data_IF_778377240767
#
_entry.id   IF_778377240767
#
_cell.length_a   1.000
_cell.length_b   1.000
_cell.length_c   1.000
_cell.angle_alpha   90.00
_cell.angle_beta   90.00
_cell.angle_gamma   90.00
#
_symmetry.space_group_name_H-M   'P 1'
#
loop_
_entity.id
_entity.type
_entity.pdbx_description
1 polymer ?
#
# COMPACT_ATOMS: atom_id res chain seq x y z
N UNK A 1 2.36 -12.16 -15.20
CA UNK A 1 3.48 -12.41 -14.01
C UNK A 1 3.14 -11.92 -12.30
N UNK A 2 3.21 -12.70 -11.58
CA UNK A 2 3.06 -12.38 -10.24
C UNK A 2 4.57 -11.30 -9.76
N UNK A 3 3.87 -10.10 -9.33
CA UNK A 3 5.04 -9.00 -8.59
C UNK A 3 4.67 -9.67 -6.98
N UNK A 4 5.39 -9.09 -6.21
CA UNK A 4 5.66 -9.47 -5.04
C UNK A 4 6.47 -7.62 -4.70
N UNK A 5 5.65 -7.04 -3.65
CA UNK A 5 6.24 -6.06 -3.06
C UNK A 5 6.96 -6.07 -1.93
N UNK A 6 8.12 -5.99 -1.28
CA UNK A 6 8.78 -5.79 -0.56
C UNK A 6 8.84 -4.42 0.36
N UNK A 7 8.45 -4.12 1.53
CA UNK A 7 8.35 -2.80 2.19
C UNK A 7 8.73 -2.73 3.35
N UNK A 8 9.24 -1.74 3.55
CA UNK A 8 9.97 -1.24 5.17
C UNK A 8 9.58 0.82 5.00
N UNK A 9 8.58 0.67 6.54
CA UNK A 9 8.37 1.74 6.56
C UNK A 9 9.35 2.52 7.92
N UNK A 10 9.37 3.40 7.82
CA UNK A 10 10.09 4.45 9.00
C UNK A 10 9.68 5.77 9.43
N UNK A 11 9.48 6.42 10.53
CA UNK A 11 8.78 6.92 10.87
C UNK A 11 9.92 8.33 11.35
N UNK A 12 9.40 9.04 10.60
CA UNK A 12 10.44 10.69 10.55
C UNK A 12 9.88 11.35 11.52
N UNK A 13 8.61 11.36 12.16
CA UNK A 13 8.35 12.40 13.11
C UNK A 13 7.45 14.16 12.29
N UNK A 14 8.67 14.72 12.17
CA UNK A 14 8.32 16.02 11.93
C UNK A 14 8.90 16.42 9.86
N UNK A 15 8.66 17.86 9.61
CA UNK A 15 9.08 18.15 8.32
C UNK A 15 10.69 18.30 8.77
N UNK A 16 11.44 18.31 9.82
CA UNK A 16 12.90 18.59 9.74
C UNK A 16 13.81 17.07 9.44
N UNK A 17 13.20 15.97 9.96
CA UNK A 17 13.34 14.53 10.28
C UNK A 17 12.85 13.97 8.36
N UNK A 18 12.20 14.23 7.93
CA UNK A 18 11.88 14.13 6.22
C UNK A 18 12.89 15.20 5.74
N UNK A 19 13.10 16.27 5.94
CA UNK A 19 14.17 17.13 4.99
C UNK A 19 15.62 16.62 5.06
N UNK A 20 16.13 15.81 6.30
CA UNK A 20 16.76 15.55 6.66
C UNK A 20 17.61 13.93 6.12
N UNK A 21 16.54 13.49 6.36
CA UNK A 21 16.18 12.27 4.98
C UNK A 21 16.52 12.14 3.69
N UNK A 22 16.11 13.60 3.05
CA UNK A 22 16.19 13.34 2.23
C UNK A 22 17.52 13.78 1.79
N UNK A 23 18.52 14.75 2.72
CA UNK A 23 19.86 15.59 2.87
C UNK A 23 20.24 14.19 2.47
N UNK A 24 20.59 13.64 3.52
CA UNK A 24 21.55 12.08 3.62
C UNK A 24 20.99 11.48 2.20
N UNK A 25 19.97 10.67 2.03
CA UNK A 25 20.13 10.60 0.67
C UNK A 25 21.15 10.84 -0.69
N UNK A 26 20.65 12.28 -0.91
CA UNK A 26 21.77 13.06 -1.68
C UNK A 26 23.13 13.32 -1.30
N UNK A 27 23.67 13.05 -0.54
CA UNK A 27 24.64 12.87 0.36
C UNK A 27 25.64 11.30 -0.60
N UNK A 28 24.81 10.85 -0.45
CA UNK A 28 24.59 9.08 -0.86
C UNK A 28 24.61 8.70 -2.24
N UNK A 29 23.76 9.33 -2.89
CA UNK A 29 23.25 9.06 -4.19
C UNK A 29 23.38 10.64 -4.76
N UNK A 30 24.29 11.04 -5.53
CA UNK A 30 24.26 11.86 -5.85
C UNK A 30 23.47 12.44 -7.22
N UNK A 31 23.06 10.98 -7.69
CA UNK A 31 21.80 11.02 -8.43
C UNK A 31 19.87 10.87 -8.43
N UNK A 32 20.18 10.79 -7.03
CA UNK A 32 18.70 11.32 -6.37
C UNK A 32 17.87 11.93 -7.23
N UNK A 33 17.36 11.79 -7.43
CA UNK A 33 15.95 12.27 -8.35
C UNK A 33 14.65 12.66 -7.63
N UNK A 34 13.94 13.26 -7.35
CA UNK A 34 12.43 13.16 -7.47
C UNK A 34 11.34 12.88 -8.36
N UNK A 35 10.86 11.37 -8.12
CA UNK A 35 10.09 11.26 -9.66
C UNK A 35 8.92 11.93 -9.74
N UNK A 36 8.38 11.77 -8.44
CA UNK A 36 6.90 12.35 -8.71
C UNK A 36 6.15 13.18 -7.31
N UNK A 37 5.39 13.99 -7.33
CA UNK A 37 4.42 14.33 -6.02
C UNK A 37 2.97 13.84 -5.85
N UNK A 38 2.47 13.77 -5.02
CA UNK A 38 1.15 13.10 -5.29
C UNK A 38 0.30 13.84 -3.87
N UNK A 39 -1.07 14.20 -4.40
CA UNK A 39 -1.93 14.15 -3.00
C UNK A 39 -2.94 13.41 -3.28
N UNK A 40 -3.31 12.71 -1.85
CA UNK A 40 -3.98 11.47 -1.98
C UNK A 40 -4.80 11.50 -0.73
N UNK A 41 -6.02 10.56 -1.25
CA UNK A 41 -7.28 10.45 -0.24
C UNK A 41 -7.41 8.68 -0.43
N UNK A 42 -6.79 8.43 1.48
CA UNK A 42 -7.05 7.07 1.48
C UNK A 42 -8.46 6.87 2.33
N UNK A 43 -9.28 5.85 1.95
CA UNK A 43 -10.21 5.15 2.85
C UNK A 43 -9.78 3.78 3.19
N UNK A 44 -9.21 3.21 4.14
CA UNK A 44 -9.13 2.04 4.53
C UNK A 44 -10.60 0.69 4.91
N UNK A 45 -10.51 0.10 4.45
CA UNK A 45 -11.96 -0.83 5.16
C UNK A 45 -11.49 -1.98 5.73
N UNK A 46 -12.67 -2.52 6.68
CA UNK A 46 -12.35 -4.04 7.22
C UNK A 46 -13.30 -4.82 7.12
N UNK A 47 -14.05 -5.94 7.28
CA UNK A 47 -14.97 -6.58 7.32
C UNK A 47 -16.11 -6.08 8.10
N UNK A 48 -17.48 -5.57 7.89
CA UNK A 48 -18.39 -5.56 8.32
C UNK A 48 -18.83 -6.46 9.75
N UNK A 49 -18.95 -6.51 10.82
CA UNK A 49 -19.87 -7.10 11.82
C UNK A 49 -20.85 -8.01 11.31
N UNK A 50 -21.23 -7.22 10.56
CA UNK A 50 -22.97 -7.74 9.77
C UNK A 50 -22.83 -8.56 9.26
N UNK A 51 -21.80 -8.43 8.32
CA UNK A 51 -21.36 -9.65 7.07
C UNK A 51 -20.56 -11.05 7.61
N UNK A 52 -19.80 -10.68 8.24
CA UNK A 52 -18.30 -11.50 9.31
C UNK A 52 -19.11 -12.02 10.72
N UNK A 53 -20.10 -11.22 11.61
CA UNK A 53 -20.37 -11.89 12.65
C UNK A 53 -19.72 -11.37 13.44
N UNK A 54 -18.07 -10.86 13.12
CA UNK A 54 -17.17 -10.37 14.26
C UNK A 54 -16.62 -8.90 12.77
N UNK A 55 -15.88 -8.06 13.97
CA UNK A 55 -15.32 -6.62 13.46
C UNK A 55 -14.26 -6.75 13.29
N UNK A 56 -13.79 -6.72 11.67
CA UNK A 56 -12.32 -6.73 11.43
C UNK A 56 -12.01 -8.63 10.38
N UNK A 57 -12.91 -9.30 11.16
CA UNK A 57 -12.93 -10.49 10.25
C UNK A 57 -12.74 -9.87 8.07
N UNK A 58 -12.61 -10.65 7.87
CA UNK A 58 -12.11 -10.50 6.35
C UNK A 58 -14.20 -9.93 5.53
N UNK A 59 -13.89 -9.34 5.13
CA UNK A 59 -15.41 -8.96 4.35
C UNK A 59 -15.41 -9.96 2.90
N UNK A 60 -16.64 -10.11 2.21
CA UNK A 60 -16.74 -10.91 1.14
C UNK A 60 -16.16 -10.06 0.07
N UNK A 61 -14.33 -10.75 -0.65
CA UNK A 61 -14.46 -10.31 -1.70
C UNK A 61 -14.69 -10.80 -2.43
N UNK A 62 -15.57 -11.86 -2.94
CA UNK A 62 -16.04 -12.25 -3.98
C UNK A 62 -17.45 -11.18 -4.39
N UNK A 63 -18.15 -11.15 -3.15
CA UNK A 63 -19.38 -9.85 -3.79
C UNK A 63 -18.64 -8.44 -3.84
N UNK A 64 -17.80 -8.19 -3.51
CA UNK A 64 -16.49 -6.89 -3.87
C UNK A 64 -16.36 -7.20 -5.35
N UNK A 65 -16.06 -8.38 -5.71
CA UNK A 65 -15.52 -8.18 -7.12
C UNK A 65 -16.93 -8.11 -8.01
N UNK A 66 -18.12 -8.97 -7.58
CA UNK A 66 -18.92 -9.06 -8.22
C UNK A 66 -19.64 -7.25 -8.42
N UNK A 67 -20.01 -6.80 -7.34
CA UNK A 67 -20.06 -5.14 -7.37
C UNK A 67 -19.19 -4.12 -8.46
N UNK A 68 -18.20 -4.76 -8.36
CA UNK A 68 -16.89 -3.32 -8.79
C UNK A 68 -16.84 -4.19 -10.60
N UNK A 69 -16.89 -5.65 -10.62
CA UNK A 69 -17.05 -6.14 -12.36
C UNK A 69 -17.46 -5.42 -13.40
N UNK A 70 -18.75 -4.82 -12.95
CA UNK A 70 -18.96 -3.95 -14.64
C UNK A 70 -18.28 -3.42 -14.72
N UNK A 71 -17.22 -2.27 -13.79
CA UNK A 71 -16.48 -1.76 -14.61
C UNK A 71 -15.19 -1.48 -14.51
N UNK A 72 -14.42 -2.91 -14.36
CA UNK A 72 -13.05 -3.28 -14.49
C UNK A 72 -13.09 -3.91 -16.27
N UNK A 73 -11.89 -3.84 -16.54
CA UNK A 73 -11.78 -3.96 -17.48
C UNK A 73 -11.32 -5.81 -18.10
N UNK A 74 -11.03 -6.52 -18.93
CA UNK A 74 -10.93 -8.02 -18.52
C UNK A 74 -10.16 -8.36 -18.29
N UNK A 75 -8.79 -7.73 -18.27
CA UNK A 75 -7.35 -8.16 -17.74
C UNK A 75 -7.63 -7.79 -16.26
N UNK A 76 -7.84 -6.87 -15.70
CA UNK A 76 -8.38 -6.59 -14.85
C UNK A 76 -9.31 -7.89 -13.80
N UNK A 77 -10.18 -8.24 -14.28
CA UNK A 77 -11.05 -8.95 -13.82
C UNK A 77 -10.43 -10.52 -13.81
N UNK A 78 -9.53 -11.18 -14.89
CA UNK A 78 -8.94 -11.94 -14.67
C UNK A 78 -7.60 -12.00 -13.15
N UNK A 79 -7.50 -11.27 -12.90
CA UNK A 79 -6.52 -10.54 -11.93
C UNK A 79 -7.01 -10.74 -10.45
N UNK A 80 -8.50 -10.60 -10.48
CA UNK A 80 -9.14 -10.12 -9.44
C UNK A 80 -9.79 -11.22 -8.91
N UNK A 81 -10.54 -11.94 -9.60
CA UNK A 81 -11.15 -13.06 -9.68
C UNK A 81 -10.75 -14.22 -8.45
N UNK A 82 -9.81 -15.11 -9.23
CA UNK A 82 -8.60 -15.96 -8.55
C UNK A 82 -8.52 -15.44 -6.73
N UNK A 83 -7.76 -14.14 -6.71
CA UNK A 83 -7.77 -13.51 -5.34
C UNK A 83 -8.91 -13.30 -4.99
N UNK A 84 -9.78 -13.05 -5.11
CA UNK A 84 -11.41 -12.94 -4.11
C UNK A 84 -11.37 -14.16 -3.76
N UNK A 85 -11.26 -15.17 -3.83
CA UNK A 85 -11.74 -16.93 -3.89
C UNK A 85 -10.89 -17.08 -2.55
N UNK A 86 -8.95 -16.72 -2.93
CA UNK A 86 -8.62 -17.16 -2.11
C UNK A 86 -7.69 -16.53 -0.93
N UNK A 87 -8.07 -15.20 -1.16
CA UNK A 87 -7.23 -14.06 -0.16
C UNK A 87 -7.89 -14.56 1.19
N UNK A 88 -7.14 -14.95 1.96
CA UNK A 88 -7.57 -14.99 3.81
C UNK A 88 -7.37 -13.75 4.41
N UNK A 89 -6.24 -13.36 3.88
CA UNK A 89 -5.66 -12.41 4.85
C UNK A 89 -5.10 -11.13 3.84
N UNK A 90 -5.69 -10.10 3.35
CA UNK A 90 -5.72 -8.59 3.05
C UNK A 90 -5.90 -7.45 3.73
N UNK A 91 -5.73 -6.41 3.00
CA UNK A 91 -6.14 -4.91 3.06
C UNK A 91 -6.64 -4.53 2.16
N UNK A 92 -7.91 -3.59 2.20
CA UNK A 92 -8.67 -3.09 0.89
C UNK A 92 -8.98 -1.68 1.62
N UNK A 93 -8.51 -1.00 0.56
CA UNK A 93 -8.48 0.53 0.24
C UNK A 93 -8.81 1.21 -0.97
N UNK A 94 -9.97 1.95 -0.49
CA UNK A 94 -10.25 3.03 -1.45
C UNK A 94 -8.71 4.44 -1.99
N UNK A 95 -8.58 5.27 -3.01
CA UNK A 95 -7.78 5.81 -3.41
C UNK A 95 -8.12 7.09 -4.34
N UNK A 96 -8.23 8.10 -3.97
CA UNK A 96 -7.93 8.96 -4.91
C UNK A 96 -6.89 9.65 -4.86
N UNK A 97 -6.46 9.96 -6.04
CA UNK A 97 -4.59 10.47 -6.54
C UNK A 97 -4.52 11.44 -7.80
N UNK A 98 -4.96 12.54 -7.67
CA UNK A 98 -4.47 13.98 -8.80
C UNK A 98 -5.68 13.33 -9.30
N UNK A 99 -7.00 13.28 -9.23
CA UNK A 99 -7.51 12.29 -10.12
C UNK A 99 -8.10 11.34 -10.95
N UNK A 100 -7.56 10.53 -10.39
CA UNK A 100 -7.64 9.35 -10.22
C UNK A 100 -8.21 8.86 -9.16
N UNK A 101 -9.37 7.70 -9.53
CA UNK A 101 -10.04 7.24 -8.28
C UNK A 101 -9.73 5.41 -8.56
N UNK A 102 -9.31 4.72 -7.57
CA UNK A 102 -8.12 3.73 -7.62
C UNK A 102 -9.10 2.77 -6.51
N UNK A 103 -9.06 1.22 -6.45
CA UNK A 103 -8.91 0.24 -5.51
C UNK A 103 -7.52 -0.67 -5.62
N UNK A 104 -7.34 -0.88 -3.97
CA UNK A 104 -6.65 -1.42 -3.60
C UNK A 104 -6.26 -2.51 -2.70
N UNK A 105 -5.79 -3.58 -3.19
CA UNK A 105 -6.10 -4.83 -2.75
C UNK A 105 -4.48 -5.47 -2.51
N UNK A 106 -4.31 -5.10 -1.11
CA UNK A 106 -2.64 -5.97 -1.05
C UNK A 106 -3.10 -7.24 -0.03
N UNK A 107 -2.81 -8.42 -0.33
CA UNK A 107 -2.60 -9.73 0.04
C UNK A 107 -1.56 -10.16 0.33
N UNK A 108 -1.60 -10.83 1.81
CA UNK A 108 0.03 -11.59 2.02
C UNK A 108 0.14 -12.72 1.41
N UNK A 109 1.29 -12.76 1.11
CA UNK A 109 1.65 -14.32 0.83
C UNK A 109 2.43 -15.27 1.27
N UNK A 110 3.16 -14.37 2.60
CA UNK A 110 4.07 -15.64 3.53
C UNK A 110 2.96 -15.78 5.16
N UNK A 111 3.03 -16.70 5.62
CA UNK A 111 2.43 -16.95 6.75
C UNK A 111 3.33 -16.39 8.17
N UNK A 112 3.81 -15.31 7.78
CA UNK A 112 5.35 -14.50 8.26
C UNK A 112 4.55 -13.93 9.93
N UNK A 113 4.65 -13.44 10.56
CA UNK A 113 4.42 -13.20 11.50
C UNK A 113 4.84 -11.80 11.76
N UNK A 114 5.24 -10.99 10.62
CA UNK A 114 5.56 -9.72 10.72
C UNK A 114 4.85 -8.86 9.52
N UNK A 115 4.26 -7.72 9.91
CA UNK A 115 3.11 -6.86 9.63
C UNK A 115 4.42 -6.30 8.21
N UNK A 116 5.34 -5.57 8.70
CA UNK A 116 5.86 -4.41 8.40
C UNK A 116 6.94 -5.06 7.16
N UNK A 117 7.00 -6.32 7.21
CA UNK A 117 8.04 -6.70 6.18
C UNK A 117 7.81 -7.90 5.15
N UNK A 118 6.31 -8.24 5.11
CA UNK A 118 5.84 -9.51 4.34
C UNK A 118 6.00 -9.06 2.78
N UNK A 119 5.90 -10.24 1.78
CA UNK A 119 5.92 -10.04 0.37
C UNK A 119 4.39 -10.33 0.27
N UNK A 120 4.06 -9.13 -0.32
CA UNK A 120 2.25 -8.64 -0.35
C UNK A 120 2.36 -8.29 -1.74
N UNK A 121 1.31 -9.48 -2.60
CA UNK A 121 0.85 -9.03 -4.24
C UNK A 121 -0.20 -7.99 -3.74
N UNK A 122 0.27 -6.65 -4.46
CA UNK A 122 -0.86 -5.97 -4.35
C UNK A 122 -1.70 -5.85 -5.91
N UNK A 123 -2.40 -5.72 -5.66
CA UNK A 123 -3.64 -5.75 -7.02
C UNK A 123 -4.00 -3.55 -7.05
N UNK A 124 -3.99 -3.02 -8.15
CA UNK A 124 -4.34 -1.67 -7.91
C UNK A 124 -4.97 -1.55 -9.62
N UNK A 125 -6.16 -1.13 -9.27
CA UNK A 125 -7.04 -1.00 -10.37
C UNK A 125 -7.92 0.30 -10.56
N UNK A 126 -7.34 1.43 -11.41
CA UNK A 126 -8.21 2.76 -11.35
C UNK A 126 -9.64 2.57 -12.02
N UNK A 127 -10.70 3.06 -11.64
CA UNK A 127 -11.88 3.16 -11.56
C UNK A 127 -12.09 4.41 -12.68
N UNK A 128 -11.81 4.14 -14.10
CA UNK A 128 -12.10 5.71 -14.28
C UNK A 128 -13.49 6.87 -14.03
N UNK A 129 -14.38 5.85 -14.20
CA UNK A 129 -15.98 6.05 -14.71
C UNK A 129 -16.95 5.88 -13.39
N UNK A 130 -15.78 6.34 -12.15
CA UNK A 130 -16.68 6.54 -10.61
C UNK A 130 -15.93 7.56 -10.13
N UNK A 131 -16.50 8.40 -9.08
CA UNK A 131 -16.16 9.17 -8.14
C UNK A 131 -15.54 8.25 -6.78
N UNK A 132 -14.69 8.68 -6.00
CA UNK A 132 -14.33 8.17 -4.67
C UNK A 132 -16.10 7.52 -4.13
N UNK A 133 -16.51 8.26 -3.85
CA UNK A 133 -18.02 8.06 -2.71
C UNK A 133 -18.82 7.25 -3.74
N UNK A 134 -18.75 7.10 -4.59
CA UNK A 134 -19.25 5.98 -5.88
C UNK A 134 -18.59 4.63 -5.55
N UNK A 135 -17.41 4.50 -5.51
CA UNK A 135 -16.10 3.74 -5.32
C UNK A 135 -16.70 2.94 -4.12
N UNK A 136 -16.61 3.73 -3.01
CA UNK A 136 -16.81 3.36 -1.46
C UNK A 136 -18.26 3.03 -1.10
N UNK A 137 -19.30 3.53 -2.11
CA UNK A 137 -20.39 2.72 -1.91
C UNK A 137 -20.66 1.59 -2.30
N UNK A 138 -19.55 1.02 -3.17
CA UNK A 138 -19.50 -0.25 -3.91
C UNK A 138 -18.68 -1.34 -2.99
N UNK A 139 -17.85 -0.80 -1.91
CA UNK A 139 -17.42 -1.46 -1.48
C UNK A 139 -18.07 -1.61 0.32
N UNK A 140 -18.84 -0.44 0.81
CA UNK A 140 -20.07 -0.88 1.82
C UNK A 140 -20.90 -1.90 1.37
N UNK A 141 -21.36 -1.68 0.28
CA UNK A 141 -22.38 -2.96 -0.32
C UNK A 141 -22.30 -4.54 0.04
N UNK A 142 -20.51 -4.26 -0.07
CA UNK A 142 -19.95 -5.47 -0.44
C UNK A 142 -19.35 -6.14 0.89
N UNK A 143 -20.07 -5.42 1.88
CA UNK A 143 -19.92 -6.02 3.79
C UNK A 143 -18.77 -5.64 4.10
N UNK A 144 -18.35 -4.14 3.44
CA UNK A 144 -16.94 -3.79 4.25
C UNK A 144 -17.79 -2.63 5.41
N UNK A 145 -16.84 -2.19 5.90
CA UNK A 145 -17.14 -0.88 6.72
C UNK A 145 -15.79 -0.18 6.68
N UNK A 146 -15.63 1.46 7.09
CA UNK A 146 -14.96 2.16 7.27
C UNK A 146 -13.66 1.97 8.65
N UNK A 147 -12.61 1.71 8.35
CA UNK A 147 -11.55 1.16 9.37
C UNK A 147 -10.97 2.78 9.37
N UNK A 148 -10.56 3.77 8.51
CA UNK A 148 -9.81 4.80 8.54
C UNK A 148 -9.84 5.57 7.17
N UNK A 149 -9.74 6.97 7.38
CA UNK A 149 -9.70 8.02 6.33
C UNK A 149 -8.69 9.16 6.58
N UNK A 150 -7.96 8.80 5.87
CA UNK A 150 -6.67 10.25 6.04
C UNK A 150 -6.51 10.87 4.42
N UNK A 151 -5.63 11.87 4.77
CA UNK A 151 -5.15 12.44 3.37
C UNK A 151 -3.53 12.19 3.87
N UNK A 152 -2.35 11.92 2.34
CA UNK A 152 -1.29 12.39 2.42
C UNK A 152 -0.34 13.44 1.24
N UNK A 153 0.08 13.89 1.41
CA UNK A 153 0.85 14.28 -0.05
C UNK A 153 2.55 13.65 0.31
N UNK A 154 2.29 12.74 -0.83
CA UNK A 154 3.48 11.45 -1.17
C UNK A 154 4.45 12.30 -2.32
N UNK A 155 5.97 12.24 -1.70
CA UNK A 155 6.74 12.21 -2.70
C UNK A 155 7.76 11.05 -2.78
N UNK A 156 7.81 10.97 -4.01
CA UNK A 156 8.65 9.51 -4.42
C UNK A 156 10.01 9.70 -4.61
N UNK A 157 11.07 8.93 -5.31
CA UNK A 157 12.32 9.04 -5.02
C UNK A 157 12.91 7.89 -5.56
N UNK A 158 13.85 7.50 -6.52
CA UNK A 158 14.73 5.94 -6.90
C UNK A 158 15.71 6.68 -6.38
N UNK A 159 16.09 5.81 -4.86
CA UNK A 159 17.26 5.80 -4.06
C UNK A 159 18.17 4.69 -4.38
N UNK A 160 19.26 4.18 -5.12
CA UNK A 160 20.51 3.45 -5.20
C UNK A 160 19.52 1.85 -5.38
N UNK A 161 18.41 2.25 -6.60
CA UNK A 161 17.55 1.02 -6.76
C UNK A 161 16.26 1.25 -6.02
N UNK A 162 16.42 1.59 -5.34
CA UNK A 162 15.22 1.04 -4.10
C UNK A 162 13.95 2.34 -5.08
N UNK A 163 12.85 1.87 -4.49
CA UNK A 163 11.28 3.30 -4.59
C UNK A 163 11.57 3.44 -2.80
N UNK A 164 11.61 4.59 -3.33
CA UNK A 164 11.75 5.30 -1.51
C UNK A 164 10.83 6.58 -1.74
N UNK A 165 9.59 6.30 -0.65
CA UNK A 165 8.30 7.58 -0.23
C UNK A 165 8.78 8.38 1.02
N UNK A 166 8.45 9.69 0.57
CA UNK A 166 8.23 10.30 1.85
C UNK A 166 6.77 11.09 2.03
N UNK A 167 6.00 10.40 2.69
CA UNK A 167 4.34 10.69 3.16
C UNK A 167 4.38 12.16 4.20
N UNK A 168 4.00 12.88 3.85
CA UNK A 168 3.59 13.83 4.48
C UNK A 168 1.96 13.47 5.11
N UNK A 169 1.72 12.68 6.43
CA UNK A 169 0.27 12.19 6.34
C UNK A 169 -0.62 13.49 7.86
N UNK A 170 -1.47 13.36 7.43
CA UNK A 170 -2.40 14.03 8.70
C UNK A 170 -2.89 13.44 9.72
N UNK A 171 -2.87 13.84 10.81
CA UNK A 171 -2.51 13.67 12.17
C UNK A 171 -1.19 12.60 12.69
N UNK A 172 -0.53 12.55 11.58
CA UNK A 172 0.89 11.66 12.31
C UNK A 172 2.11 11.92 12.17
N UNK A 173 2.31 12.87 11.18
CA UNK A 173 3.36 13.45 10.41
C UNK A 173 3.92 12.52 9.66
N UNK A 174 5.46 12.93 9.29
CA UNK A 174 6.47 12.01 8.83
C UNK A 174 6.38 10.94 8.55
N UNK A 175 6.40 10.03 7.26
CA UNK A 175 6.71 9.05 7.25
C UNK A 175 7.73 8.65 5.99
N UNK A 176 8.48 7.46 6.14
CA UNK A 176 9.29 7.39 4.68
C UNK A 176 9.39 5.41 4.51
N UNK A 177 8.84 5.20 3.04
CA UNK A 177 8.63 3.76 2.93
C UNK A 177 9.82 3.19 1.93
N UNK A 178 10.23 2.24 1.89
CA UNK A 178 11.61 2.19 0.96
C UNK A 178 11.11 0.86 0.41
N UNK A 179 10.72 0.40 -0.65
CA UNK A 179 10.06 -0.79 -1.64
C UNK A 179 11.03 -1.04 -2.38
N UNK A 180 10.80 -2.62 -2.63
CA UNK A 180 11.56 -3.07 -3.71
C UNK A 180 10.37 -4.54 -4.29
N UNK A 181 10.25 -4.21 -5.80
CA UNK A 181 8.96 -5.37 -6.24
C UNK A 181 10.03 -6.09 -6.76
N UNK A 182 9.97 -7.67 -6.54
CA UNK A 182 10.28 -8.79 -7.18
C UNK A 182 9.74 -9.49 -7.66
N UNK A 183 9.80 -10.02 -9.26
CA UNK A 183 8.90 -11.06 -10.16
C UNK A 183 8.80 -12.37 -9.74
N UNK A 184 9.50 -13.14 -8.26
CA UNK A 184 9.56 -14.69 -7.96
C UNK A 184 9.81 -14.20 -6.43
N UNK A 185 9.07 -15.12 -5.80
CA UNK A 185 8.80 -15.00 -4.19
C UNK A 185 10.22 -15.19 -3.75
N UNK A 186 10.84 -16.33 -4.42
CA UNK A 186 12.32 -16.75 -3.57
C UNK A 186 13.00 -15.63 -3.55
N UNK A 187 12.84 -14.63 -4.38
CA UNK A 187 13.74 -13.17 -4.30
C UNK A 187 13.26 -12.48 -2.75
N UNK A 188 12.02 -12.58 -2.07
CA UNK A 188 11.96 -11.66 -0.91
C UNK A 188 12.77 -11.42 -0.36
N UNK A 189 13.35 -12.60 0.27
CA UNK A 189 14.40 -12.58 1.33
C UNK A 189 15.34 -11.66 0.57
N UNK A 190 15.78 -11.68 -0.14
CA UNK A 190 17.26 -10.54 -0.86
C UNK A 190 16.97 -9.23 -0.97
N UNK A 191 15.21 -8.89 -1.10
CA UNK A 191 14.88 -7.86 -1.01
C UNK A 191 14.79 -6.74 0.14
N UNK A 192 14.16 -8.13 1.37
CA UNK A 192 14.19 -7.95 2.63
C UNK A 192 15.78 -7.50 3.07
N UNK A 193 16.78 -7.88 2.92
CA UNK A 193 18.09 -7.87 3.22
C UNK A 193 18.63 -6.30 2.64
N UNK A 194 18.23 -6.57 1.32
CA UNK A 194 18.34 -5.10 0.69
C UNK A 194 18.14 -3.71 1.62
N UNK A 195 16.17 -4.02 1.91
CA UNK A 195 15.97 -3.06 2.50
C UNK A 195 16.31 -2.38 3.91
N UNK A 196 16.62 -3.33 4.24
CA UNK A 196 17.25 -3.47 5.80
C UNK A 196 18.93 -2.61 6.18
N UNK A 197 19.49 -3.19 4.37
CA UNK A 197 20.41 -2.58 4.52
C UNK A 197 20.67 -0.73 3.85
N UNK A 198 19.63 -0.47 3.43
CA UNK A 198 19.40 1.26 2.92
C UNK A 198 19.35 1.87 4.12
N UNK A 199 18.04 1.10 5.57
CA UNK A 199 17.47 1.87 6.28
C UNK A 199 18.92 2.35 7.10
N UNK A 200 19.45 0.79 7.10
CA UNK A 200 20.62 1.04 8.81
C UNK A 200 21.69 2.11 7.57
N UNK A 201 22.10 1.85 6.62
CA UNK A 201 22.84 2.88 5.80
C UNK A 201 22.04 4.79 6.27
N UNK A 202 21.09 4.55 6.07
CA UNK A 202 20.38 5.84 6.63
C UNK A 202 20.09 6.28 7.64
N UNK A 203 20.36 5.84 8.37
CA UNK A 203 20.07 5.58 9.96
C UNK A 203 18.79 5.91 10.68
N UNK A 204 18.28 4.60 10.44
CA UNK A 204 16.56 5.05 9.86
C UNK A 204 16.62 3.75 11.14
N UNK A 205 15.35 3.73 11.99
CA UNK A 205 14.59 2.36 12.19
C UNK A 205 13.57 2.45 11.73
N UNK A 206 13.17 1.05 11.66
CA UNK A 206 11.88 0.36 10.82
C UNK A 206 10.99 0.45 11.94
N UNK A 207 10.00 1.05 11.61
CA UNK A 207 8.45 0.81 12.51
C UNK A 207 8.37 -0.29 12.80
N UNK A 208 7.77 -0.57 14.34
CA UNK A 208 7.43 -1.45 14.78
C UNK A 208 6.26 -1.93 15.12
N UNK A 209 5.99 -3.33 14.66
CA UNK A 209 4.65 -3.67 14.28
C UNK A 209 3.80 -3.90 15.30
N UNK A 210 3.68 -3.04 15.77
CA UNK A 210 2.62 -3.03 16.58
C UNK A 210 1.75 -1.40 16.47
N UNK A 211 2.36 -0.34 16.34
CA UNK A 211 2.01 0.64 15.88
C UNK A 211 1.37 1.00 14.34
#
# INVERSE_FOLDING_TARGET
MSSYEVEIKCLLGDKNGADDLVRRMKEKDSGLAQLSFHKQLNHYFVGSPASTGRRGEAGDLSRLYENIGPFLKEEKKSQLQPLSREAKDFSLRTLWADGDVIVVLKISVDEGTSFNTVGRREVEVKMPNLTLEELDTLVLKSGFEYQAKWSRERTEYKYLGVNSTIDKNAGYGYLAEFEKIVDDEAKVPEAKARLKGVIKELNLEELPQDR
#
